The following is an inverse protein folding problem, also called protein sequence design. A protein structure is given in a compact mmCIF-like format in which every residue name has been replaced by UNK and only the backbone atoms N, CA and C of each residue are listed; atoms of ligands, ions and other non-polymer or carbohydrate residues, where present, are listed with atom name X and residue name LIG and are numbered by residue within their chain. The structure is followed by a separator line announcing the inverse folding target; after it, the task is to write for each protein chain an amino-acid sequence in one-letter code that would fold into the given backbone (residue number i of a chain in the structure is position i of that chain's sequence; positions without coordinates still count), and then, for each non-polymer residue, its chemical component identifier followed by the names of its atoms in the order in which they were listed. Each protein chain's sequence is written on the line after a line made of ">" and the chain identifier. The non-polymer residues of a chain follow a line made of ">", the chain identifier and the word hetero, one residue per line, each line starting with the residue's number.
data_IF_006047493796
#
_entry.id   IF_006047493796
#
_cell.length_a   1.000
_cell.length_b   1.000
_cell.length_c   1.000
_cell.angle_alpha   90.00
_cell.angle_beta   90.00
_cell.angle_gamma   90.00
#
_symmetry.space_group_name_H-M   'P 1'
#
loop_
_entity.id
_entity.type
_entity.pdbx_description
1 polymer ?
#
# COMPACT_ATOMS: atom_id res chain seq x y z
N UNK A 1 8.25 2.44 25.85
CA UNK A 1 8.56 1.37 26.95
C UNK A 1 7.65 0.15 27.06
N UNK A 2 6.71 -0.01 26.44
CA UNK A 2 6.28 -1.25 26.44
C UNK A 2 6.73 -2.43 25.25
N UNK A 3 7.28 -2.25 24.09
CA UNK A 3 7.82 -2.82 23.25
C UNK A 3 9.41 -3.27 23.61
N UNK A 4 10.24 -2.38 24.79
CA UNK A 4 11.60 -2.21 25.12
C UNK A 4 11.38 -3.07 25.99
N UNK A 5 10.50 -3.46 27.12
CA UNK A 5 10.14 -4.39 27.87
C UNK A 5 10.05 -5.74 27.85
N UNK A 6 9.60 -5.96 26.36
CA UNK A 6 9.19 -7.30 25.70
C UNK A 6 10.46 -7.60 25.25
N UNK A 7 11.82 -6.69 24.83
CA UNK A 7 12.86 -6.93 24.12
C UNK A 7 13.91 -7.07 25.37
N UNK A 8 13.47 -6.88 26.78
CA UNK A 8 14.62 -7.95 27.82
C UNK A 8 13.71 -8.72 28.02
N UNK A 9 12.67 -8.73 28.29
CA UNK A 9 11.92 -9.95 28.73
C UNK A 9 12.61 -11.28 27.77
N UNK A 10 12.31 -11.13 26.01
CA UNK A 10 12.87 -11.74 25.89
C UNK A 10 14.75 -12.54 25.65
N UNK A 11 15.27 -11.17 25.62
CA UNK A 11 17.07 -11.11 25.97
C UNK A 11 16.86 -11.98 27.23
N UNK A 12 16.14 -11.52 28.73
CA UNK A 12 16.58 -12.58 29.95
C UNK A 12 15.93 -13.86 29.81
N UNK A 13 15.17 -13.96 28.93
CA UNK A 13 14.52 -15.65 28.96
C UNK A 13 15.30 -16.19 27.61
N UNK A 14 16.20 -15.51 27.14
CA UNK A 14 16.88 -15.77 25.87
C UNK A 14 16.36 -17.01 24.63
N UNK A 15 15.05 -16.32 24.42
CA UNK A 15 14.14 -16.81 23.19
C UNK A 15 13.45 -15.16 22.40
N UNK A 16 13.30 -15.38 21.28
CA UNK A 16 12.67 -14.67 20.21
C UNK A 16 11.18 -14.08 20.70
N UNK A 17 10.85 -12.71 20.88
CA UNK A 17 9.77 -11.88 20.96
C UNK A 17 8.42 -12.61 21.02
N UNK A 18 8.50 -13.24 19.56
CA UNK A 18 7.42 -14.45 18.91
C UNK A 18 6.89 -15.75 20.04
N UNK A 19 7.78 -16.13 20.87
CA UNK A 19 7.62 -17.25 21.25
C UNK A 19 6.98 -17.15 22.58
N UNK A 20 7.07 -15.48 23.34
CA UNK A 20 6.14 -15.07 24.38
C UNK A 20 4.93 -14.77 23.90
N UNK A 21 4.92 -14.69 22.49
CA UNK A 21 3.18 -14.29 21.83
C UNK A 21 2.13 -15.63 21.48
N UNK A 22 3.31 -16.82 21.83
CA UNK A 22 2.38 -17.99 21.60
C UNK A 22 3.41 -19.42 20.89
N UNK A 23 4.41 -18.57 19.53
CA UNK A 23 5.08 -19.42 19.54
C UNK A 23 4.78 -19.24 17.49
N UNK A 24 5.57 -20.10 16.72
CA UNK A 24 5.36 -20.00 15.66
C UNK A 24 3.97 -20.51 14.82
N UNK A 25 3.26 -19.43 14.56
CA UNK A 25 2.34 -19.39 13.51
C UNK A 25 1.76 -19.91 12.37
N UNK A 26 2.76 -19.65 12.13
CA UNK A 26 3.55 -19.60 10.16
C UNK A 26 5.00 -19.66 10.04
N UNK A 27 5.76 -20.24 8.86
CA UNK A 27 6.66 -20.61 8.67
C UNK A 27 7.45 -18.77 7.53
N UNK A 28 6.48 -18.13 7.06
CA UNK A 28 6.75 -17.20 6.18
C UNK A 28 5.96 -16.02 6.70
N UNK A 29 6.34 -14.60 6.55
CA UNK A 29 5.35 -13.86 6.58
C UNK A 29 5.16 -13.06 4.94
N UNK A 30 4.54 -12.62 3.89
CA UNK A 30 3.84 -12.21 3.09
C UNK A 30 4.34 -10.73 3.24
N UNK A 31 5.22 -10.10 3.05
CA UNK A 31 5.60 -8.34 2.43
C UNK A 31 5.05 -8.07 1.73
N UNK A 32 4.53 -6.17 1.92
CA UNK A 32 4.43 -5.99 0.51
C UNK A 32 5.27 -4.52 0.52
N UNK A 33 5.66 -3.87 -0.60
CA UNK A 33 6.46 -3.10 -0.87
C UNK A 33 5.83 -1.53 -1.48
N UNK A 34 6.65 -0.48 -1.38
CA UNK A 34 6.01 0.68 -1.84
C UNK A 34 6.67 0.83 -2.97
N UNK A 35 6.09 1.32 -3.58
CA UNK A 35 6.27 2.02 -5.17
C UNK A 35 6.27 3.88 -4.89
N UNK A 36 6.73 4.38 -5.73
CA UNK A 36 6.94 6.23 -5.60
C UNK A 36 5.59 6.54 -4.99
N UNK A 37 5.60 7.80 -4.01
CA UNK A 37 4.19 8.45 -3.09
C UNK A 37 3.70 9.33 -4.14
N UNK A 38 2.71 10.23 -4.39
CA UNK A 38 2.69 11.24 -5.61
C UNK A 38 3.51 12.84 -4.77
N UNK A 39 3.53 12.50 -3.76
CA UNK A 39 4.58 13.65 -3.12
C UNK A 39 5.88 13.63 -3.71
N UNK A 40 6.75 12.86 -4.56
CA UNK A 40 7.76 12.62 -5.38
C UNK A 40 7.48 13.24 -6.46
N UNK A 41 6.49 13.52 -7.26
CA UNK A 41 6.38 14.07 -8.38
C UNK A 41 6.10 13.30 -9.60
N UNK A 42 6.08 12.48 -9.42
CA UNK A 42 6.20 11.09 -10.00
C UNK A 42 4.86 10.89 -11.46
N UNK A 43 5.42 10.83 -12.79
CA UNK A 43 3.91 10.23 -14.34
C UNK A 43 3.78 9.17 -13.80
N UNK A 44 2.52 8.83 -14.48
CA UNK A 44 1.75 8.16 -14.70
C UNK A 44 2.75 6.48 -15.05
N UNK A 45 3.53 7.14 -15.78
CA UNK A 45 4.58 6.38 -16.95
C UNK A 45 5.87 5.85 -15.51
N UNK A 46 6.36 6.89 -14.86
CA UNK A 46 7.32 6.58 -13.59
C UNK A 46 6.73 5.17 -12.61
N UNK A 47 5.63 5.70 -12.21
CA UNK A 47 4.91 4.55 -11.60
C UNK A 47 4.75 3.23 -12.19
N UNK A 48 4.48 3.22 -13.59
CA UNK A 48 4.51 1.98 -13.74
C UNK A 48 5.79 1.40 -13.95
N UNK A 49 6.91 1.94 -14.63
CA UNK A 49 8.10 1.43 -14.25
C UNK A 49 8.63 1.01 -12.76
N UNK A 50 8.12 1.56 -12.30
CA UNK A 50 8.18 1.11 -10.87
C UNK A 50 7.50 -0.05 -9.76
N UNK A 51 6.64 0.42 -10.08
CA UNK A 51 5.77 -1.31 -10.10
C UNK A 51 5.78 -1.96 -11.10
N UNK A 52 6.56 -2.20 -12.20
CA UNK A 52 7.08 -3.84 -12.91
C UNK A 52 8.25 -4.14 -12.38
N UNK A 53 9.15 -3.02 -11.66
CA UNK A 53 10.67 -3.14 -11.08
C UNK A 53 10.47 -3.56 -9.87
N UNK A 54 9.23 -3.53 -8.72
CA UNK A 54 9.14 -4.86 -8.05
C UNK A 54 8.50 -5.91 -8.26
N UNK A 55 7.73 -6.20 -9.32
CA UNK A 55 7.18 -7.31 -9.49
C UNK A 55 8.41 -8.07 -9.80
N UNK A 56 9.47 -7.33 -10.72
CA UNK A 56 10.75 -8.03 -11.39
C UNK A 56 11.30 -8.72 -9.77
N UNK A 57 11.52 -7.61 -9.15
CA UNK A 57 12.19 -8.13 -7.76
C UNK A 57 11.38 -9.45 -7.13
N UNK A 58 10.30 -9.92 -7.17
CA UNK A 58 9.44 -10.75 -6.67
C UNK A 58 8.31 -10.23 -6.12
N UNK A 59 7.85 -9.13 -5.93
CA UNK A 59 7.16 -8.44 -5.08
C UNK A 59 5.48 -8.86 -5.46
N UNK A 60 4.38 -9.14 -4.75
CA UNK A 60 3.54 -9.64 -5.15
C UNK A 60 2.08 -8.82 -4.59
N UNK A 61 2.97 -7.53 -4.14
CA UNK A 61 2.15 -6.74 -3.34
C UNK A 61 2.43 -5.31 -3.49
N UNK A 62 1.65 -4.29 -3.65
CA UNK A 62 2.43 -2.93 -3.92
C UNK A 62 1.59 -1.76 -3.46
N UNK A 63 2.11 -0.90 -2.69
CA UNK A 63 1.26 0.26 -2.17
C UNK A 63 2.07 1.38 -2.26
N UNK A 64 0.93 2.78 -2.45
CA UNK A 64 1.73 3.82 -2.76
C UNK A 64 -0.01 4.55 -2.83
N UNK A 65 0.70 6.42 -2.29
CA UNK A 65 -0.59 7.07 -2.38
C UNK A 65 -0.52 7.93 -3.95
N UNK A 66 -1.87 7.64 -4.44
CA UNK A 66 -2.13 8.12 -5.75
C UNK A 66 -2.52 9.54 -5.67
N UNK A 67 -2.42 10.57 -4.57
CA UNK A 67 -3.65 11.48 -4.40
C UNK A 67 -2.92 12.55 -4.60
N UNK A 68 -3.31 13.66 -5.45
CA UNK A 68 -2.54 14.95 -5.40
C UNK A 68 -2.09 15.70 -4.11
N UNK A 69 -1.74 17.10 -4.05
CA UNK A 69 -0.90 17.28 -2.73
C UNK A 69 -2.38 17.92 -1.92
N UNK A 70 -3.15 17.65 -2.14
CA UNK A 70 -4.74 18.54 -1.62
C UNK A 70 -5.16 17.62 -0.48
N UNK A 71 -6.05 18.19 0.18
CA UNK A 71 -6.29 17.85 1.50
C UNK A 71 -8.04 17.50 1.46
N UNK A 72 -8.78 17.09 1.94
CA UNK A 72 -10.14 16.85 2.16
C UNK A 72 -10.89 15.89 0.80
N UNK A 73 -10.79 16.69 -0.35
CA UNK A 73 -11.72 16.48 -1.86
C UNK A 73 -10.99 16.58 -2.64
N UNK A 74 -11.68 16.23 -3.85
CA UNK A 74 -11.02 15.78 -5.40
C UNK A 74 -11.88 16.77 -6.02
N UNK A 75 -11.51 17.30 -6.73
CA UNK A 75 -12.40 17.66 -8.27
C UNK A 75 -12.31 16.20 -9.05
N UNK A 76 -13.23 16.50 -10.23
CA UNK A 76 -13.66 15.34 -11.35
C UNK A 76 -12.88 15.10 -12.06
N UNK A 77 -11.28 15.75 -12.12
CA UNK A 77 -10.78 16.01 -13.11
C UNK A 77 -9.24 15.47 -12.17
N UNK A 78 -9.22 15.11 -10.94
CA UNK A 78 -8.09 14.54 -9.86
C UNK A 78 -8.79 13.39 -9.53
N UNK A 79 -9.85 13.20 -9.45
CA UNK A 79 -10.62 11.83 -9.47
C UNK A 79 -10.42 11.44 -10.34
N UNK A 80 -10.68 11.37 -11.81
CA UNK A 80 -10.26 10.60 -13.00
C UNK A 80 -8.75 10.53 -13.03
N UNK A 81 -8.01 11.36 -13.12
CA UNK A 81 -6.31 11.00 -13.26
C UNK A 81 -5.87 10.14 -12.27
N UNK A 82 -6.49 10.17 -10.47
CA UNK A 82 -5.89 9.19 -9.87
C UNK A 82 -6.50 7.93 -10.00
N UNK A 83 -7.74 7.65 -10.67
CA UNK A 83 -8.38 6.33 -11.30
C UNK A 83 -7.52 5.44 -12.76
N UNK A 84 -7.10 6.47 -13.31
CA UNK A 84 -6.35 6.12 -14.49
C UNK A 84 -4.78 5.47 -13.91
N UNK A 85 -4.38 6.73 -12.96
CA UNK A 85 -2.89 5.99 -12.48
C UNK A 85 -3.01 4.58 -11.81
N UNK A 86 -4.07 4.12 -11.27
CA UNK A 86 -4.35 3.10 -10.28
C UNK A 86 -4.87 1.94 -11.67
N UNK A 87 -5.34 2.45 -12.79
CA UNK A 87 -5.35 1.60 -13.92
C UNK A 87 -4.17 1.26 -14.68
N UNK A 88 -3.42 2.15 -14.88
CA UNK A 88 -2.41 1.95 -15.66
C UNK A 88 -1.48 1.05 -15.26
N UNK A 89 -0.99 1.46 -13.88
CA UNK A 89 -0.51 0.25 -12.70
C UNK A 89 -0.72 -1.16 -12.67
N UNK A 90 -2.82 -1.38 -12.64
CA UNK A 90 -3.30 -2.62 -12.61
C UNK A 90 -2.58 -3.52 -13.92
N UNK A 91 -3.21 -2.80 -14.82
CA UNK A 91 -2.68 -2.89 -16.63
C UNK A 91 -1.35 -3.97 -16.64
N UNK A 92 -0.12 -3.11 -16.17
CA UNK A 92 1.13 -3.24 -16.29
C UNK A 92 1.43 -4.16 -15.77
N UNK A 93 0.97 -4.29 -14.00
CA UNK A 93 1.68 -5.71 -13.19
C UNK A 93 0.40 -6.83 -13.19
N UNK A 94 -0.63 -6.75 -14.23
CA UNK A 94 -1.90 -7.61 -14.14
C UNK A 94 -2.51 -7.88 -12.87
N UNK A 95 -3.65 -9.00 -13.05
CA UNK A 95 -4.46 -9.33 -11.68
C UNK A 95 -4.20 -10.47 -10.96
N UNK A 96 -2.26 -10.84 -11.09
CA UNK A 96 -1.88 -11.49 -9.89
C UNK A 96 -0.89 -10.91 -9.10
N UNK A 97 -0.94 -9.42 -8.71
CA UNK A 97 0.01 -8.97 -7.92
C UNK A 97 -1.53 -7.96 -6.83
N UNK A 98 -1.24 -8.06 -5.66
CA UNK A 98 -2.25 -7.22 -4.82
C UNK A 98 -1.50 -5.43 -4.83
N UNK A 99 -2.68 -4.47 -5.40
CA UNK A 99 -2.54 -2.93 -5.12
C UNK A 99 -3.41 -2.70 -3.78
N UNK A 100 -2.48 -1.98 -3.08
CA UNK A 100 -2.75 -1.40 -1.86
C UNK A 100 -2.98 0.21 -2.24
N UNK A 101 -4.14 0.89 -1.54
CA UNK A 101 -4.24 2.09 -2.58
C UNK A 101 -4.40 2.81 -0.55
N UNK A 102 -3.30 3.88 -1.05
CA UNK A 102 -3.01 4.67 0.59
C UNK A 102 -3.96 5.88 0.25
N UNK A 103 -4.61 6.45 1.36
CA UNK A 103 -5.11 7.59 1.16
C UNK A 103 -5.07 8.92 2.69
N UNK A 104 -3.77 8.13 3.13
CA UNK A 104 -3.50 9.17 4.20
C UNK A 104 -4.51 9.75 5.12
N UNK A 105 -5.28 9.02 5.22
CA UNK A 105 -6.64 10.06 6.03
C UNK A 105 -7.14 11.26 5.85
N UNK A 106 -6.17 11.31 4.66
CA UNK A 106 -6.63 13.10 3.86
C UNK A 106 -7.86 13.16 2.75
N UNK A 107 -8.78 12.29 3.28
CA UNK A 107 -9.86 12.28 1.80
C UNK A 107 -11.14 12.03 2.89
N UNK A 108 -11.99 13.15 3.28
CA UNK A 108 -13.51 13.04 3.43
C UNK A 108 -14.79 12.25 3.19
N UNK A 109 -14.87 11.54 3.93
CA UNK A 109 -16.00 10.35 3.65
C UNK A 109 -16.52 10.13 2.58
N UNK A 110 -17.15 11.26 1.92
CA UNK A 110 -18.14 11.37 0.97
C UNK A 110 -16.69 11.43 -0.65
N UNK A 111 -15.75 11.87 -0.34
CA UNK A 111 -14.96 11.42 -1.55
C UNK A 111 -14.15 10.28 -1.16
N UNK A 112 -13.86 9.89 -0.28
CA UNK A 112 -13.18 8.37 0.15
C UNK A 112 -14.07 7.18 -0.31
N UNK A 113 -15.36 7.76 -0.49
CA UNK A 113 -16.49 6.32 -0.98
C UNK A 113 -16.89 6.62 -2.62
N UNK A 114 -16.64 7.66 -2.90
CA UNK A 114 -16.51 8.03 -4.35
C UNK A 114 -15.24 7.40 -5.14
N UNK A 115 -14.03 7.75 -4.24
CA UNK A 115 -13.04 6.52 -4.84
C UNK A 115 -13.05 5.53 -4.55
N UNK A 116 -13.26 5.02 -3.85
CA UNK A 116 -13.25 3.04 -3.68
C UNK A 116 -14.22 2.73 -4.69
N UNK A 117 -15.67 3.31 -4.98
CA UNK A 117 -16.17 2.94 -6.40
C UNK A 117 -15.88 3.07 -7.46
N UNK A 118 -15.62 4.45 -7.83
CA UNK A 118 -14.27 4.25 -8.95
C UNK A 118 -13.25 3.36 -8.91
N UNK A 119 -12.24 2.97 -8.27
CA UNK A 119 -11.80 1.75 -7.96
C UNK A 119 -11.84 0.49 -8.09
N UNK A 120 -12.85 -0.24 -7.32
CA UNK A 120 -13.35 -0.95 -6.87
C UNK A 120 -13.09 -2.08 -8.05
N UNK A 121 -13.66 -1.93 -9.72
CA UNK A 121 -13.23 -2.48 -10.82
C UNK A 121 -11.80 -3.08 -10.91
N UNK A 122 -10.98 -2.47 -10.16
CA UNK A 122 -9.80 -2.80 -10.44
C UNK A 122 -9.13 -3.50 -8.90
N UNK A 123 -9.92 -3.61 -8.24
CA UNK A 123 -9.93 -4.61 -7.31
C UNK A 123 -8.70 -4.50 -6.74
N UNK A 124 -8.32 -3.64 -5.53
CA UNK A 124 -7.50 -3.22 -4.70
C UNK A 124 -7.60 -4.20 -3.32
N UNK A 125 -6.87 -4.72 -2.82
CA UNK A 125 -6.97 -5.44 -1.93
C UNK A 125 -7.41 -4.32 -0.92
N UNK A 126 -6.86 -3.44 -0.58
CA UNK A 126 -7.53 -2.56 0.47
C UNK A 126 -7.82 -1.11 -0.22
N UNK A 127 -8.27 0.33 0.44
CA UNK A 127 -7.98 1.38 0.76
C UNK A 127 -7.71 1.96 2.07
#
# INVERSE_FOLDING_TARGET
>A
VEMALWDILGKALNVPVYTLLGGPCRTRVRCYTHISEETSGHSIEQRVEEARAAVAEGWTALKWDPLPANFLTLTPTQMRYVVRQIQAVREAVGDGVDLLIECHGRLDATTAIHLARDIAPLRPLFM
#
